data_IF_769719957844
#
_entry.id   IF_769719957844
#
_cell.length_a   1.000
_cell.length_b   1.000
_cell.length_c   1.000
_cell.angle_alpha   90.00
_cell.angle_beta   90.00
_cell.angle_gamma   90.00
#
_symmetry.space_group_name_H-M   'P 1'
#
loop_
_entity.id
_entity.type
_entity.pdbx_description
1 polymer ?
#
# COMPACT_ATOMS: atom_id res chain seq x y z
N UNK A 1 -7.76 20.12 12.19
CA UNK A 1 -8.83 19.34 12.44
C UNK A 1 -9.06 18.25 11.23
N UNK A 2 -7.97 17.14 10.71
CA UNK A 2 -8.24 16.44 9.06
C UNK A 2 -9.23 15.54 9.90
N UNK A 3 -10.60 15.50 9.57
CA UNK A 3 -11.60 14.18 9.74
C UNK A 3 -11.43 13.19 9.27
N UNK A 4 -11.02 12.30 9.55
CA UNK A 4 -10.23 10.67 9.22
C UNK A 4 -12.08 10.11 8.72
N UNK A 5 -12.32 10.58 7.61
CA UNK A 5 -13.57 9.95 7.10
C UNK A 5 -12.66 8.52 7.18
N UNK A 6 -14.00 7.82 8.01
CA UNK A 6 -14.02 6.49 7.86
C UNK A 6 -13.99 6.19 6.56
N UNK A 7 -12.50 4.84 5.86
CA UNK A 7 -12.52 4.25 4.89
C UNK A 7 -13.26 3.45 4.80
N UNK A 8 -14.59 3.90 3.88
CA UNK A 8 -16.07 2.50 4.09
C UNK A 8 -15.47 1.62 3.69
N UNK A 9 -15.51 0.39 4.45
CA UNK A 9 -14.59 -1.21 4.68
C UNK A 9 -15.78 -1.48 3.22
N UNK A 10 -16.00 -1.23 2.43
CA UNK A 10 -16.99 -2.01 1.17
C UNK A 10 -16.27 -2.92 0.44
N UNK A 11 -16.41 -3.91 0.05
CA UNK A 11 -15.92 -5.02 -0.96
C UNK A 11 -14.91 -4.12 -1.80
N UNK A 12 -16.10 -3.07 -2.78
CA UNK A 12 -15.89 -2.47 -4.22
C UNK A 12 -14.71 -1.34 -4.06
N UNK A 13 -14.37 -1.06 -2.90
CA UNK A 13 -13.47 -0.32 -2.57
C UNK A 13 -11.93 -0.47 -2.53
N UNK A 14 -11.93 -2.59 -1.85
CA UNK A 14 -10.57 -2.99 -1.82
C UNK A 14 -10.46 -3.97 -3.03
N UNK A 15 -11.40 -4.40 -3.43
CA UNK A 15 -11.27 -4.86 -5.00
C UNK A 15 -11.17 -4.05 -6.22
N UNK A 16 -11.69 -3.23 -5.97
CA UNK A 16 -12.17 -2.44 -7.60
C UNK A 16 -11.77 -1.24 -7.51
N UNK A 17 -10.49 -0.49 -6.12
CA UNK A 17 -10.09 0.48 -5.87
C UNK A 17 -11.32 1.94 -5.57
N UNK A 18 -12.66 1.58 -5.73
CA UNK A 18 -13.69 2.45 -5.70
C UNK A 18 -13.52 3.06 -4.60
N UNK A 19 -13.07 4.35 -4.48
CA UNK A 19 -13.10 5.55 -3.40
C UNK A 19 -13.68 6.92 -3.89
N UNK A 20 -14.60 6.88 -2.44
CA UNK A 20 -15.11 8.49 -2.60
C UNK A 20 -13.77 9.85 -2.55
N UNK A 21 -12.56 9.41 -2.01
CA UNK A 21 -11.10 9.90 -2.87
C UNK A 21 -10.84 10.56 -4.26
N UNK A 22 -10.59 11.81 -3.93
CA UNK A 22 -10.43 12.75 -5.84
C UNK A 22 -9.26 11.39 -6.26
N UNK A 23 -8.79 11.33 -7.10
CA UNK A 23 -8.22 10.32 -7.79
C UNK A 23 -6.87 10.60 -7.88
N UNK A 24 -6.47 11.94 -7.85
CA UNK A 24 -5.29 12.93 -7.36
C UNK A 24 -4.52 12.73 -6.00
N UNK A 25 -5.42 12.63 -4.99
CA UNK A 25 -5.49 12.34 -3.65
C UNK A 25 -5.02 10.66 -3.31
N UNK A 26 -6.03 9.99 -3.29
CA UNK A 26 -5.97 8.79 -3.95
C UNK A 26 -4.40 8.11 -4.31
N UNK A 27 -4.32 8.68 -5.25
CA UNK A 27 -2.16 8.01 -5.61
C UNK A 27 -1.65 8.53 -4.86
N UNK A 28 -1.54 9.17 -4.10
CA UNK A 28 -0.55 10.40 -2.61
C UNK A 28 -0.75 9.08 -1.52
N UNK A 29 -1.89 8.36 -1.57
CA UNK A 29 -1.77 7.31 -0.17
C UNK A 29 -0.94 5.92 -0.74
N UNK A 30 -0.94 4.91 0.49
CA UNK A 30 0.09 4.05 0.28
C UNK A 30 -1.16 3.04 0.27
N UNK A 31 -2.36 3.24 0.00
CA UNK A 31 -3.70 2.43 0.08
C UNK A 31 -3.76 1.49 -1.62
N UNK A 32 -3.07 2.03 -2.27
CA UNK A 32 -3.28 1.40 -4.14
C UNK A 32 -2.91 0.64 -3.58
N UNK A 33 -1.11 0.61 -3.35
CA UNK A 33 -0.17 -0.55 -3.11
C UNK A 33 -0.49 -1.30 -2.16
N UNK A 34 -1.07 -1.20 -1.15
CA UNK A 34 -1.65 -2.27 -0.43
C UNK A 34 -2.66 -2.90 -1.20
N UNK A 35 -3.53 -2.91 -1.54
CA UNK A 35 -4.11 -3.16 -2.96
C UNK A 35 -4.15 -4.45 -3.64
N UNK A 36 -2.80 -3.43 -4.32
CA UNK A 36 -2.28 -3.93 -5.39
C UNK A 36 -1.31 -5.36 -5.04
N UNK A 37 -0.65 -5.56 -3.78
CA UNK A 37 -0.13 -6.42 -2.99
C UNK A 37 -1.36 -7.51 -2.77
N UNK A 38 -2.38 -7.27 -1.89
CA UNK A 38 -3.25 -8.48 -2.22
C UNK A 38 -3.84 -8.66 -3.47
N UNK A 39 -4.27 -7.91 -4.33
CA UNK A 39 -4.69 -8.61 -5.47
C UNK A 39 -3.59 -9.70 -5.98
N UNK A 40 -2.11 -9.53 -5.69
CA UNK A 40 -0.81 -10.35 -6.17
C UNK A 40 -1.14 -11.81 -5.53
N UNK A 41 -1.38 -11.46 -3.62
CA UNK A 41 -1.20 -12.29 -2.55
C UNK A 41 -1.80 -13.57 -2.54
N UNK A 42 -3.60 -12.46 -3.14
CA UNK A 42 -4.66 -13.92 -2.21
C UNK A 42 -4.56 -14.90 -3.41
N UNK A 43 -4.58 -14.50 -5.01
CA UNK A 43 -4.31 -15.63 -6.13
C UNK A 43 -2.95 -16.00 -6.30
N UNK A 44 -1.72 -15.64 -5.21
CA UNK A 44 -0.34 -16.60 -5.31
C UNK A 44 -1.00 -18.00 -4.21
N UNK A 45 -1.72 -17.64 -3.49
CA UNK A 45 -2.05 -18.22 -2.05
C UNK A 45 -3.13 -19.50 -2.12
N UNK A 46 -3.81 -19.06 -3.45
CA UNK A 46 -5.74 -19.50 -3.50
C UNK A 46 -5.74 -21.45 -3.15
N UNK A 47 -4.47 -21.27 -4.13
CA UNK A 47 -4.49 -23.30 -3.91
C UNK A 47 -3.65 -23.82 -2.94
N UNK A 48 -2.78 -22.64 -2.11
CA UNK A 48 -2.01 -23.58 -1.06
C UNK A 48 -3.04 -23.77 0.47
N UNK A 49 -2.45 -24.14 1.23
CA UNK A 49 -3.58 -24.57 2.23
C UNK A 49 -3.03 -23.84 3.39
N UNK A 50 -1.29 -22.86 3.27
CA UNK A 50 -1.63 -21.99 4.18
C UNK A 50 -1.77 -20.18 3.62
N UNK A 51 -2.63 -19.64 4.13
CA UNK A 51 -2.18 -18.00 4.13
C UNK A 51 -0.89 -17.28 3.97
N UNK A 52 -0.95 -16.13 3.23
CA UNK A 52 0.12 -15.55 2.82
C UNK A 52 0.25 -14.89 4.30
N UNK A 53 2.21 -14.93 4.61
CA UNK A 53 2.39 -14.85 6.02
C UNK A 53 2.82 -13.22 6.16
N UNK A 54 2.65 -12.55 7.52
CA UNK A 54 3.01 -11.25 7.63
C UNK A 54 4.43 -10.81 6.73
N UNK A 55 5.29 -11.60 6.68
CA UNK A 55 6.64 -11.92 5.73
C UNK A 55 6.21 -11.58 4.74
N UNK A 56 5.48 -12.42 4.01
CA UNK A 56 5.23 -12.42 2.03
C UNK A 56 4.88 -10.90 2.12
N UNK A 57 3.29 -10.54 3.11
CA UNK A 57 2.97 -8.81 3.08
C UNK A 57 4.29 -7.94 2.71
N UNK A 58 5.01 -8.34 3.96
CA UNK A 58 6.14 -7.04 3.81
C UNK A 58 7.08 -7.20 2.44
N UNK A 59 7.64 -7.83 2.22
CA UNK A 59 8.11 -8.31 1.38
C UNK A 59 7.38 -8.01 0.01
N UNK A 60 5.96 -8.40 -0.25
CA UNK A 60 5.42 -7.92 -1.65
C UNK A 60 5.26 -5.99 -1.28
N UNK A 61 5.44 -5.30 -0.59
CA UNK A 61 5.22 -4.07 0.02
C UNK A 61 6.35 -3.47 -0.43
N UNK A 62 7.14 -3.84 -0.03
CA UNK A 62 9.27 -3.52 -0.14
C UNK A 62 9.22 -3.40 -1.44
N UNK A 63 8.93 -4.87 -2.23
CA UNK A 63 9.26 -4.82 -3.65
C UNK A 63 8.70 -3.62 -4.54
N UNK A 64 7.49 -3.28 -3.70
CA UNK A 64 6.89 -2.10 -4.67
C UNK A 64 6.65 -0.99 -4.20
N UNK A 65 7.61 -0.77 -2.72
CA UNK A 65 7.99 0.44 -2.73
C UNK A 65 9.62 0.74 -3.43
N UNK A 66 10.58 -0.05 -3.42
CA UNK A 66 11.82 -0.03 -3.38
C UNK A 66 11.73 0.12 -5.14
N UNK A 67 10.80 0.06 -6.11
CA UNK A 67 10.41 0.27 -7.58
C UNK A 67 10.06 1.99 -7.58
N UNK A 68 9.22 2.34 -6.30
CA UNK A 68 8.43 3.70 -7.04
C UNK A 68 9.31 4.65 -6.28
N UNK A 69 10.49 4.09 -5.18
CA UNK A 69 11.38 5.30 -4.77
C UNK A 69 12.60 5.18 -5.68
N UNK A 70 12.96 4.24 -6.55
CA UNK A 70 14.30 4.39 -7.73
C UNK A 70 13.38 5.63 -8.65
N UNK A 71 11.85 5.25 -8.99
CA UNK A 71 11.38 5.81 -10.02
C UNK A 71 11.26 7.54 -9.93
N UNK A 72 10.69 7.32 -8.15
CA UNK A 72 10.75 9.21 -7.90
C UNK A 72 11.72 9.76 -7.68
N UNK A 73 12.80 9.40 -7.32
CA UNK A 73 13.75 9.54 -6.50
C UNK A 73 14.93 10.58 -8.07
N UNK A 74 14.50 9.25 -9.10
CA UNK A 74 15.15 9.65 -10.20
C UNK A 74 14.56 10.91 -10.95
N UNK A 75 13.85 11.12 -10.93
CA UNK A 75 12.21 12.49 -10.68
C UNK A 75 12.64 13.70 -10.51
N UNK A 76 13.49 13.20 -9.14
CA UNK A 76 13.41 14.69 -8.04
C UNK A 76 11.82 15.03 -7.36
N UNK A 77 11.26 13.96 -7.20
CA UNK A 77 9.66 13.94 -6.36
C UNK A 77 10.36 13.14 -5.69
N UNK A 78 11.06 13.17 -4.25
CA UNK A 78 11.30 12.90 -2.46
C UNK A 78 10.27 13.41 -2.06
N UNK A 79 9.48 13.91 -2.12
CA UNK A 79 8.63 14.40 -1.41
C UNK A 79 7.19 13.92 -1.22
N UNK A 80 6.93 13.78 -2.74
CA UNK A 80 5.83 12.46 -3.13
C UNK A 80 6.35 11.20 -2.56
N UNK A 81 7.45 10.61 -2.27
CA UNK A 81 7.49 9.34 -2.03
C UNK A 81 7.21 9.22 -0.48
N UNK A 82 7.70 10.33 -0.09
CA UNK A 82 7.42 10.47 1.60
C UNK A 82 6.29 10.62 1.90
N UNK A 83 5.70 11.52 1.31
CA UNK A 83 4.14 11.63 1.57
C UNK A 83 3.26 10.06 1.21
N UNK A 84 3.84 9.01 0.44
CA UNK A 84 3.02 8.04 0.05
C UNK A 84 3.61 7.13 1.16
N UNK A 85 5.32 6.54 1.57
CA UNK A 85 4.98 5.31 2.28
C UNK A 85 6.14 6.49 3.72
N UNK A 86 5.97 7.18 4.20
CA UNK A 86 6.27 7.67 5.54
C UNK A 86 5.08 6.93 6.65
N UNK A 87 3.64 6.31 6.51
CA UNK A 87 3.35 5.84 7.32
C UNK A 87 3.74 4.58 7.09
N UNK A 88 4.16 3.89 5.89
CA UNK A 88 4.38 2.79 6.09
C UNK A 88 5.98 2.72 6.69
N UNK A 89 6.78 2.90 6.39
CA UNK A 89 8.11 3.23 7.04
C UNK A 89 8.11 3.40 8.74
N UNK A 90 7.14 3.97 9.07
CA UNK A 90 6.88 4.29 10.55
C UNK A 90 6.03 3.25 11.14
N UNK A 91 5.53 2.25 10.38
CA UNK A 91 4.86 0.71 11.20
C UNK A 91 5.68 -0.22 10.72
N UNK A 92 6.71 0.28 10.01
CA UNK A 92 7.67 -0.85 9.69
C UNK A 92 8.82 -0.94 10.95
N UNK A 93 9.42 0.38 11.42
CA UNK A 93 10.10 0.56 12.55
C UNK A 93 9.72 0.54 13.47
N UNK A 94 8.48 0.68 13.93
CA UNK A 94 8.08 0.18 15.52
C UNK A 94 7.27 -1.13 15.46
N UNK A 95 7.60 -2.21 14.73
CA UNK A 95 7.36 -3.63 14.24
C UNK A 95 8.86 -4.28 14.62
N UNK A 96 10.00 -4.01 14.20
CA UNK A 96 11.16 -4.42 14.47
C UNK A 96 11.19 -4.58 15.80
N UNK A 97 12.13 -5.65 16.50
CA UNK A 97 12.20 -6.24 17.66
C UNK A 97 12.93 -5.44 18.72
#
# INVERSE_FOLDING_TARGET
MLMYNTVDLTPENYLLHLTPLPLATYKKTITPYLINAARSLIPAFWKKTATPSMTDWIMRIEDMRTIEELILIARGQTQRYQKIWLHWLQWLTNRQP
#
